data_IF_439334326684
#
_entry.id   IF_439334326684
#
_cell.length_a   1.000
_cell.length_b   1.000
_cell.length_c   1.000
_cell.angle_alpha   90.00
_cell.angle_beta   90.00
_cell.angle_gamma   90.00
#
_symmetry.space_group_name_H-M   'P 1'
#
loop_
_entity.id
_entity.type
_entity.pdbx_description
1 polymer ?
#
# COMPACT_ATOMS: atom_id res chain seq x y z
N UNK A 1 -11.50 -5.05 -17.28
CA UNK A 1 -10.49 -4.93 -16.05
C UNK A 1 -11.21 -4.59 -15.11
N UNK A 2 -10.88 -5.72 -13.95
CA UNK A 2 -11.63 -5.76 -12.69
C UNK A 2 -10.47 -5.25 -11.81
N UNK A 3 -10.20 -4.31 -11.63
CA UNK A 3 -9.10 -3.88 -10.50
C UNK A 3 -9.64 -4.65 -8.78
N UNK A 4 -9.66 -5.48 -8.21
CA UNK A 4 -9.73 -5.95 -7.01
C UNK A 4 -8.97 -5.75 -6.36
N UNK A 5 -9.08 -5.10 -5.31
CA UNK A 5 -8.11 -4.28 -3.82
C UNK A 5 -8.29 -5.76 -2.70
N UNK A 6 -7.28 -5.95 -2.67
CA UNK A 6 -7.32 -6.25 -1.17
C UNK A 6 -7.24 -5.03 0.19
N UNK A 7 -8.34 -5.25 0.96
CA UNK A 7 -8.14 -4.97 2.06
C UNK A 7 -7.37 -5.65 3.33
N UNK A 8 -6.14 -5.21 3.49
CA UNK A 8 -5.08 -6.30 4.31
C UNK A 8 -6.04 -6.27 5.89
N UNK A 9 -6.08 -7.30 6.18
CA UNK A 9 -6.83 -8.26 7.93
C UNK A 9 -6.37 -7.28 8.58
N UNK A 10 -6.01 -5.93 8.72
CA UNK A 10 -5.33 -4.84 9.73
C UNK A 10 -6.34 -4.48 10.81
N UNK A 11 -7.84 -4.16 10.36
CA UNK A 11 -8.63 -3.16 10.49
C UNK A 11 -9.95 -3.83 11.60
N UNK A 12 -9.66 -4.75 12.60
CA UNK A 12 -10.85 -5.16 13.47
C UNK A 12 -10.63 -4.93 14.53
N UNK A 13 -10.37 -3.75 15.36
CA UNK A 13 -9.95 -3.30 16.59
C UNK A 13 -10.73 -2.50 16.76
N UNK A 14 -12.05 -2.20 15.79
CA UNK A 14 -13.11 -1.06 16.47
C UNK A 14 -14.19 -1.97 17.05
N UNK A 15 -14.35 -1.69 18.53
CA UNK A 15 -15.65 -2.03 19.13
C UNK A 15 -16.97 -2.38 18.85
N UNK A 16 -17.03 -1.51 17.64
CA UNK A 16 -18.52 -1.64 16.79
C UNK A 16 -18.52 -2.89 16.02
N UNK A 17 -17.55 -3.51 15.97
CA UNK A 17 -17.96 -5.09 15.54
C UNK A 17 -17.64 -5.86 16.49
N UNK A 18 -16.95 -6.03 18.07
CA UNK A 18 -17.37 -7.02 19.03
C UNK A 18 -18.41 -7.24 19.61
N UNK A 19 -19.42 -5.81 19.29
CA UNK A 19 -21.26 -6.67 19.91
C UNK A 19 -21.64 -7.65 18.99
N UNK A 20 -21.48 -7.86 17.93
CA UNK A 20 -21.73 -9.19 16.31
C UNK A 20 -21.36 -10.02 17.00
N UNK A 21 -20.17 -10.33 17.55
CA UNK A 21 -19.69 -11.82 17.83
C UNK A 21 -20.24 -12.22 19.11
N UNK A 22 -20.66 -11.48 20.02
CA UNK A 22 -21.70 -11.90 21.41
C UNK A 22 -22.69 -12.60 21.73
N UNK A 23 -23.67 -12.47 20.20
CA UNK A 23 -24.70 -13.07 20.17
C UNK A 23 -24.68 -14.26 19.58
N UNK A 24 -24.43 -15.41 19.64
CA UNK A 24 -24.48 -16.87 19.31
C UNK A 24 -25.72 -16.64 18.70
N UNK A 25 -26.35 -16.87 17.28
CA UNK A 25 -25.96 -17.96 16.46
C UNK A 25 -26.35 -17.58 15.09
N UNK A 26 -25.52 -18.19 13.58
CA UNK A 26 -26.06 -18.23 12.60
C UNK A 26 -25.83 -17.06 11.56
N UNK A 27 -24.70 -16.18 11.83
CA UNK A 27 -24.09 -15.99 10.76
C UNK A 27 -22.93 -16.91 9.82
N UNK A 28 -23.69 -17.40 9.16
CA UNK A 28 -23.15 -18.31 7.90
C UNK A 28 -21.87 -18.16 7.45
N UNK A 29 -20.70 -19.52 7.90
CA UNK A 29 -19.40 -20.04 7.38
C UNK A 29 -19.49 -19.14 6.18
N UNK A 30 -18.47 -18.13 6.22
CA UNK A 30 -18.31 -17.63 4.83
C UNK A 30 -17.29 -18.66 4.41
N UNK A 31 -17.59 -19.40 3.73
CA UNK A 31 -16.43 -20.57 2.42
C UNK A 31 -15.81 -20.10 2.64
N UNK A 32 -14.63 -19.40 2.57
CA UNK A 32 -13.53 -19.04 1.49
C UNK A 32 -13.41 -20.69 1.19
N UNK A 33 -13.84 -20.62 -0.07
CA UNK A 33 -13.23 -21.62 -1.09
C UNK A 33 -12.79 -21.41 -2.15
N UNK A 34 -11.34 -21.17 -1.79
CA UNK A 34 -10.27 -21.30 -2.73
C UNK A 34 -9.01 -22.00 -2.36
N UNK A 35 -8.82 -22.79 -3.26
CA UNK A 35 -7.90 -24.27 -2.58
C UNK A 35 -6.77 -23.42 -3.53
N UNK A 36 -5.23 -24.22 -3.21
CA UNK A 36 -4.39 -23.21 -3.72
C UNK A 36 -3.96 -22.24 -4.66
N UNK A 37 -3.76 -21.45 -4.44
CA UNK A 37 -2.92 -20.43 -4.43
C UNK A 37 -1.35 -19.99 -3.44
N UNK A 38 -0.35 -20.70 -3.69
CA UNK A 38 0.99 -20.35 -4.36
C UNK A 38 1.59 -19.02 -3.68
N UNK A 39 2.06 -19.51 -2.51
CA UNK A 39 3.22 -18.34 -1.02
C UNK A 39 3.49 -16.79 -1.99
N UNK A 40 3.30 -16.52 -3.24
CA UNK A 40 3.91 -15.38 -4.14
C UNK A 40 3.10 -14.32 -4.10
N UNK A 41 3.54 -13.48 -3.73
CA UNK A 41 2.30 -12.34 -3.92
C UNK A 41 2.40 -11.80 -4.98
N UNK A 42 1.90 -10.74 -5.64
CA UNK A 42 1.52 -10.09 -7.47
C UNK A 42 2.21 -8.91 -7.48
N UNK A 43 2.61 -8.12 -6.61
CA UNK A 43 3.86 -7.14 -6.84
C UNK A 43 5.20 -7.77 -6.44
N UNK A 44 6.10 -7.86 -7.23
CA UNK A 44 7.32 -8.39 -7.34
C UNK A 44 8.65 -7.02 -7.14
N UNK A 45 9.80 -7.30 -6.68
CA UNK A 45 10.56 -6.13 -6.43
C UNK A 45 10.94 -5.86 -8.16
N UNK A 46 10.83 -4.62 -8.02
CA UNK A 46 11.54 -3.89 -9.84
C UNK A 46 13.19 -4.26 -9.81
N UNK A 47 13.79 -4.87 -10.88
CA UNK A 47 15.19 -5.53 -11.08
C UNK A 47 16.31 -4.09 -11.11
N UNK A 48 15.83 -3.21 -11.78
CA UNK A 48 16.41 -1.95 -11.93
C UNK A 48 15.57 -0.69 -11.04
N UNK A 49 15.70 -1.02 -9.77
CA UNK A 49 15.11 0.15 -9.38
C UNK A 49 15.70 1.41 -8.84
N UNK A 50 14.89 2.79 -9.31
CA UNK A 50 15.75 3.96 -9.00
C UNK A 50 14.83 4.34 -7.96
N UNK A 51 15.13 4.89 -6.91
CA UNK A 51 13.82 5.84 -5.78
C UNK A 51 14.18 7.31 -6.12
N UNK A 52 14.76 7.18 -6.87
CA UNK A 52 14.76 9.18 -7.00
C UNK A 52 14.02 9.30 -8.72
N UNK A 53 14.31 8.14 -9.37
CA UNK A 53 12.96 8.29 -10.87
C UNK A 53 12.19 8.40 -9.98
N UNK A 54 11.20 7.22 -9.22
CA UNK A 54 10.08 6.96 -9.34
C UNK A 54 9.63 8.41 -8.08
N UNK A 55 10.05 9.62 -7.27
CA UNK A 55 10.02 10.63 -6.73
C UNK A 55 9.92 11.58 -7.63
N UNK A 56 10.98 11.79 -9.30
CA UNK A 56 10.51 12.83 -10.03
C UNK A 56 9.57 12.15 -10.89
N UNK A 57 9.09 11.42 -11.27
CA UNK A 57 7.67 11.13 -11.64
C UNK A 57 6.78 11.12 -11.11
N UNK A 58 6.61 10.89 -9.82
CA UNK A 58 5.48 11.42 -8.69
C UNK A 58 5.48 12.83 -8.65
N UNK A 59 6.44 13.44 -8.55
CA UNK A 59 6.72 15.05 -8.52
C UNK A 59 6.03 15.83 -9.91
N UNK A 60 6.14 15.00 -11.01
CA UNK A 60 5.88 15.89 -12.50
C UNK A 60 4.62 15.20 -12.07
N UNK A 61 3.95 14.06 -11.65
CA UNK A 61 2.22 13.87 -11.60
C UNK A 61 1.85 14.68 -10.96
N UNK A 62 2.15 15.48 -10.08
CA UNK A 62 1.62 16.24 -8.89
C UNK A 62 1.84 18.04 -9.44
N UNK A 63 3.14 17.97 -9.92
CA UNK A 63 3.09 19.36 -10.27
C UNK A 63 2.73 19.68 -11.40
N UNK A 64 1.49 20.54 -11.34
CA UNK A 64 0.48 21.31 -12.57
C UNK A 64 -0.48 21.68 -11.94
N UNK A 65 -1.37 22.29 -13.37
CA UNK A 65 -2.82 21.91 -13.34
C UNK A 65 -3.38 20.78 -13.34
N UNK A 66 -3.92 20.02 -12.11
CA UNK A 66 -4.12 18.99 -12.61
C UNK A 66 -3.27 17.59 -11.95
N UNK A 67 -3.58 16.61 -12.43
CA UNK A 67 -2.80 15.39 -11.75
C UNK A 67 -2.73 14.15 -12.29
N UNK A 68 -2.17 13.97 -13.28
CA UNK A 68 -1.23 12.57 -13.79
C UNK A 68 -1.50 11.37 -12.56
N UNK A 69 -2.79 10.77 -12.71
CA UNK A 69 -3.37 9.91 -11.35
C UNK A 69 -3.00 8.26 -12.00
N UNK A 70 -2.32 8.17 -13.42
CA UNK A 70 -2.31 7.02 -13.98
C UNK A 70 -0.80 7.11 -13.79
N UNK A 71 0.22 7.75 -13.49
CA UNK A 71 1.72 7.65 -13.36
C UNK A 71 1.83 7.75 -11.98
N UNK A 72 0.81 8.13 -11.24
CA UNK A 72 1.19 7.81 -9.45
C UNK A 72 0.63 6.49 -9.81
N UNK A 73 -0.42 5.67 -10.38
CA UNK A 73 -0.99 4.23 -9.72
C UNK A 73 0.25 3.58 -10.29
N UNK A 74 1.02 3.80 -11.39
CA UNK A 74 2.16 3.02 -12.15
C UNK A 74 2.99 2.82 -11.10
N UNK A 75 3.70 3.61 -10.66
CA UNK A 75 4.54 4.05 -9.72
C UNK A 75 4.04 3.14 -8.17
N UNK A 76 3.15 3.55 -7.53
CA UNK A 76 2.80 3.11 -6.36
C UNK A 76 2.78 1.91 -6.68
N UNK A 77 1.77 1.26 -7.59
CA UNK A 77 1.43 -0.38 -7.90
C UNK A 77 2.41 -1.62 -8.32
N UNK A 78 3.17 -0.85 -8.95
CA UNK A 78 4.46 -1.74 -9.71
C UNK A 78 5.56 -2.30 -8.54
N UNK A 79 5.52 -1.24 -7.50
CA UNK A 79 6.59 -1.44 -6.67
C UNK A 79 6.22 -2.04 -5.44
N UNK A 80 6.94 -2.76 -4.57
CA UNK A 80 6.83 -3.56 -3.51
C UNK A 80 7.14 -2.32 -1.87
N UNK A 81 6.18 -2.84 -1.12
CA UNK A 81 6.45 -1.66 0.19
C UNK A 81 8.01 -1.16 0.32
N UNK A 82 8.97 -2.38 0.45
CA UNK A 82 9.94 -1.52 0.47
C UNK A 82 10.92 -0.63 -0.93
N UNK A 83 10.57 -1.29 -1.57
CA UNK A 83 10.29 0.66 -2.81
C UNK A 83 9.87 1.18 -2.59
N UNK A 84 8.52 1.38 -1.86
CA UNK A 84 7.54 2.59 -1.82
C UNK A 84 8.60 3.52 -0.91
N UNK A 85 8.77 2.64 0.12
CA UNK A 85 8.99 3.35 1.21
C UNK A 85 10.79 4.25 1.10
N UNK A 86 11.59 3.80 -0.22
CA UNK A 86 12.39 4.09 -0.38
C UNK A 86 12.35 5.16 -0.93
N UNK A 87 11.22 5.10 -1.99
CA UNK A 87 10.81 6.36 -2.89
C UNK A 87 10.13 7.74 -2.06
N UNK A 88 9.71 7.65 -1.04
CA UNK A 88 8.96 8.26 0.18
C UNK A 88 10.41 9.10 0.46
N UNK A 89 11.06 8.22 0.92
CA UNK A 89 12.32 8.93 2.16
C UNK A 89 13.20 9.76 0.57
N UNK A 90 13.01 9.14 -0.52
CA UNK A 90 13.94 9.74 -1.73
C UNK A 90 13.29 11.15 -2.20
N UNK A 91 11.78 11.29 -2.35
CA UNK A 91 10.76 12.41 -2.18
C UNK A 91 11.32 13.66 -1.33
N UNK A 92 11.29 12.71 0.03
CA UNK A 92 11.49 13.72 0.79
C UNK A 92 13.06 14.20 1.01
N UNK A 93 13.60 13.95 0.64
CA UNK A 93 15.34 14.45 0.57
C UNK A 93 15.42 15.64 -0.47
N UNK A 94 14.86 15.11 -2.05
CA UNK A 94 14.95 16.18 -3.24
C UNK A 94 14.12 17.50 -3.17
N UNK A 95 12.45 17.26 -2.39
CA UNK A 95 12.10 18.37 -2.28
C UNK A 95 11.73 19.25 -1.06
N UNK A 96 11.87 18.61 -0.07
CA UNK A 96 11.94 18.69 1.46
C UNK A 96 10.02 18.71 2.00
N UNK A 97 9.72 17.67 0.88
CA UNK A 97 7.94 17.85 1.44
C UNK A 97 7.57 16.22 1.57
N UNK A 98 6.40 16.07 2.14
CA UNK A 98 6.22 14.92 2.39
C UNK A 98 5.19 14.41 1.75
N UNK A 99 5.64 13.21 0.47
CA UNK A 99 4.97 12.48 -0.50
C UNK A 99 3.33 12.49 0.46
N UNK A 100 2.71 11.60 0.94
CA UNK A 100 1.78 11.48 1.56
C UNK A 100 1.09 12.43 1.68
N UNK A 101 1.09 13.59 1.81
CA UNK A 101 0.36 15.07 2.11
C UNK A 101 0.18 15.57 0.77
N UNK A 102 1.21 15.70 -0.08
CA UNK A 102 1.41 15.78 -1.84
C UNK A 102 0.02 15.24 -1.97
N UNK A 103 0.30 13.64 -1.86
CA UNK A 103 -1.12 12.97 -2.69
C UNK A 103 -2.09 13.17 -2.33
N UNK A 104 -2.05 13.51 -0.80
CA UNK A 104 -3.43 13.66 -0.12
C UNK A 104 -4.24 15.02 -0.77
N UNK A 105 -3.42 15.72 -0.80
CA UNK A 105 -3.97 17.08 -1.64
C UNK A 105 -4.58 17.02 -3.37
N UNK A 106 -4.21 16.10 -3.83
CA UNK A 106 -4.06 15.70 -5.20
C UNK A 106 -4.76 14.95 -5.77
N UNK A 107 -5.25 13.80 -5.07
CA UNK A 107 -6.15 12.71 -5.36
C UNK A 107 -7.47 12.82 -4.55
N UNK A 108 -8.15 12.13 -4.82
CA UNK A 108 -9.72 12.33 -4.06
C UNK A 108 -10.60 10.71 -4.37
N UNK A 109 -11.22 10.66 -4.00
CA UNK A 109 -12.58 9.35 -3.78
C UNK A 109 -11.75 8.18 -3.74
N UNK A 110 -11.70 6.96 -4.54
CA UNK A 110 -11.46 5.79 -4.45
C UNK A 110 -9.74 5.67 -4.95
N UNK A 111 -9.27 6.27 -5.96
CA UNK A 111 -7.76 6.10 -5.84
C UNK A 111 -7.28 6.55 -5.00
N UNK A 112 -7.57 7.65 -3.96
CA UNK A 112 -6.85 8.27 -2.74
C UNK A 112 -6.96 7.37 -1.78
N UNK A 113 -8.34 6.65 -1.56
CA UNK A 113 -8.05 5.63 -0.55
C UNK A 113 -6.99 4.42 -0.83
N UNK A 114 -6.89 3.55 -2.24
CA UNK A 114 -6.11 2.61 -2.48
C UNK A 114 -5.02 3.36 -2.65
N UNK A 115 -4.56 4.21 -3.09
CA UNK A 115 -2.81 4.85 -2.78
C UNK A 115 -2.36 4.92 -1.27
N UNK A 116 -3.00 5.68 -0.97
CA UNK A 116 -3.19 5.77 0.95
C UNK A 116 -2.47 4.08 1.20
N UNK A 117 -3.92 3.57 1.30
CA UNK A 117 -3.29 2.02 2.17
C UNK A 117 -2.21 1.41 1.39
N UNK A 118 -2.17 1.49 -0.12
CA UNK A 118 -0.63 1.29 -0.70
C UNK A 118 0.51 1.36 0.50
N UNK A 119 0.90 3.08 0.49
CA UNK A 119 1.97 3.52 0.81
C UNK A 119 2.12 3.76 2.68
N UNK A 120 0.98 3.55 3.14
CA UNK A 120 0.57 3.50 4.85
C UNK A 120 0.88 1.94 5.27
N UNK A 121 0.98 1.08 4.17
CA UNK A 121 1.41 -0.14 4.47
C UNK A 121 2.49 -0.57 5.77
N UNK A 122 1.98 -1.08 6.54
CA UNK A 122 3.12 -1.62 7.33
C UNK A 122 4.14 -3.33 7.03
N UNK A 123 5.07 -2.53 6.86
CA UNK A 123 5.99 -3.95 6.47
C UNK A 123 6.30 -4.57 7.67
N UNK A 124 5.98 -5.13 8.21
CA UNK A 124 5.89 -5.89 9.69
C UNK A 124 6.96 -7.27 10.07
N UNK A 125 7.49 -7.52 8.67
CA UNK A 125 8.38 -8.50 8.49
C UNK A 125 9.70 -8.31 8.03
N UNK A 126 10.06 -7.86 9.58
CA UNK A 126 11.75 -7.85 9.56
C UNK A 126 11.81 -9.41 10.01
N UNK A 127 12.64 -9.91 8.75
CA UNK A 127 13.07 -11.27 8.60
C UNK A 127 13.73 -11.28 10.40
N UNK A 128 13.60 -12.31 10.90
CA UNK A 128 14.38 -12.53 12.48
C UNK A 128 15.84 -13.42 11.84
N UNK A 129 16.75 -11.97 11.51
CA UNK A 129 18.27 -12.58 11.02
C UNK A 129 19.37 -11.55 11.91
N UNK A 130 18.56 -11.41 12.96
CA UNK A 130 19.66 -10.85 14.33
C UNK A 130 19.64 -11.75 15.62
N UNK A 131 19.23 -13.08 15.24
CA UNK A 131 18.66 -13.97 16.50
C UNK A 131 20.50 -14.91 16.72
N UNK A 132 21.09 -14.83 16.15
CA UNK A 132 22.92 -15.84 16.22
C UNK A 132 23.88 -15.77 16.82
N UNK A 133 23.67 -14.08 17.09
CA UNK A 133 24.44 -13.89 18.41
C UNK A 133 24.72 -13.87 19.79
N UNK A 134 24.44 -15.00 19.90
CA UNK A 134 24.54 -15.19 21.65
C UNK A 134 25.19 -17.20 21.69
#
# INVERSE_FOLDING_TARGET
MAIRVCVGQDLIKSKKYELIIKSGEKIAKIHCASPAQSKWGTIRPVSNFDALRGAEILRKAMKGFGTDGQAIVDVVSNHPNDQRRQIKAAFKNMYGKDLIKDLELELSGNMEELIFGQMNSVSTRSSPQEASLR
#
